data_IF_841393124291
#
_entry.id   IF_841393124291
#
_cell.length_a   1.000
_cell.length_b   1.000
_cell.length_c   1.000
_cell.angle_alpha   90.00
_cell.angle_beta   90.00
_cell.angle_gamma   90.00
#
_symmetry.space_group_name_H-M   'P 1'
#
loop_
_entity.id
_entity.type
_entity.pdbx_description
1 polymer ?
#
# COMPACT_ATOMS: atom_id res chain seq x y z
N UNK A 1 -20.42 -24.59 -25.42
CA UNK A 1 -19.48 -25.10 -24.06
C UNK A 1 -18.61 -24.05 -23.76
N UNK A 2 -19.13 -22.59 -22.97
CA UNK A 2 -18.19 -21.53 -22.62
C UNK A 2 -16.96 -21.96 -21.35
N UNK A 3 -16.24 -22.71 -22.04
CA UNK A 3 -15.10 -22.83 -20.85
C UNK A 3 -14.66 -21.03 -20.41
N UNK A 4 -14.51 -20.57 -19.05
CA UNK A 4 -14.64 -19.60 -18.92
C UNK A 4 -13.45 -20.04 -18.27
N UNK A 5 -12.37 -19.64 -18.93
CA UNK A 5 -10.95 -20.10 -18.23
C UNK A 5 -10.90 -19.13 -17.01
N UNK A 6 -10.34 -19.99 -15.26
CA UNK A 6 -10.45 -19.21 -14.48
C UNK A 6 -9.15 -18.34 -14.60
N UNK A 7 -9.99 -16.45 -14.15
CA UNK A 7 -9.27 -15.44 -14.36
C UNK A 7 -7.65 -15.97 -13.44
N UNK A 8 -6.59 -16.03 -14.11
CA UNK A 8 -5.16 -16.34 -13.43
C UNK A 8 -4.93 -15.00 -12.23
N UNK A 9 -5.00 -15.04 -11.63
CA UNK A 9 -5.18 -14.60 -10.13
C UNK A 9 -3.10 -14.37 -10.51
N UNK A 10 -3.40 -12.77 -10.71
CA UNK A 10 -1.60 -12.43 -10.33
C UNK A 10 -1.20 -12.22 -8.51
N UNK A 11 -0.46 -12.91 -8.66
CA UNK A 11 0.20 -13.21 -7.13
C UNK A 11 0.22 -11.42 -7.16
N UNK A 12 -0.19 -10.54 -6.08
CA UNK A 12 0.71 -9.39 -6.19
C UNK A 12 0.57 -8.69 -4.64
N UNK A 13 1.95 -7.82 -4.24
CA UNK A 13 1.58 -7.49 -3.04
C UNK A 13 0.70 -6.62 -2.86
N UNK A 14 0.06 -5.79 -1.58
CA UNK A 14 -0.68 -4.63 -1.04
C UNK A 14 -0.25 -3.57 -1.99
N UNK A 15 1.36 -2.96 -2.10
CA UNK A 15 2.02 -2.21 -2.35
C UNK A 15 1.82 -2.10 -4.13
N UNK A 16 1.91 -2.97 -4.91
CA UNK A 16 1.44 -3.16 -5.88
C UNK A 16 0.19 -2.82 -6.80
N UNK A 17 -0.80 -3.44 -5.88
CA UNK A 17 -2.33 -3.06 -5.76
C UNK A 17 -2.50 -1.89 -6.07
N UNK A 18 -2.26 -0.67 -4.85
CA UNK A 18 -2.57 0.24 -4.79
C UNK A 18 -2.27 0.45 -5.87
N UNK A 19 -0.60 0.67 -6.15
CA UNK A 19 -0.06 1.04 -7.36
C UNK A 19 -0.57 1.14 -8.69
N UNK A 20 -1.03 0.19 -8.71
CA UNK A 20 -2.02 0.25 -9.85
C UNK A 20 -3.03 0.43 -9.72
N UNK A 21 -4.10 0.58 -8.62
CA UNK A 21 -5.27 1.65 -8.45
C UNK A 21 -4.87 3.16 -8.80
N UNK A 22 -3.84 3.56 -8.65
CA UNK A 22 -2.98 4.85 -8.45
C UNK A 22 -2.75 5.45 -9.76
N UNK A 23 -2.26 4.52 -10.73
CA UNK A 23 -2.17 4.64 -12.38
C UNK A 23 -3.46 4.81 -12.83
N UNK A 24 -4.33 4.19 -12.73
CA UNK A 24 -5.82 4.80 -13.00
C UNK A 24 -6.17 6.14 -12.63
N UNK A 25 -5.79 7.23 -12.03
CA UNK A 25 -5.86 8.18 -11.68
C UNK A 25 -4.93 8.87 -12.34
N UNK A 26 -3.72 8.65 -12.91
CA UNK A 26 -2.57 8.97 -13.46
C UNK A 26 -1.67 9.05 -12.16
N UNK A 27 -1.72 8.87 -11.21
CA UNK A 27 -0.59 9.02 -10.59
C UNK A 27 0.51 7.76 -10.36
N UNK A 28 1.84 8.08 -10.93
CA UNK A 28 2.55 7.56 -10.60
C UNK A 28 3.14 7.06 -9.74
N UNK A 29 3.26 5.71 -8.83
CA UNK A 29 4.06 5.47 -8.01
C UNK A 29 4.84 4.08 -8.25
N UNK A 30 5.54 3.88 -7.01
CA UNK A 30 6.77 2.72 -6.64
C UNK A 30 6.35 2.09 -5.85
N UNK A 31 6.21 1.16 -5.64
CA UNK A 31 6.03 -0.18 -4.73
C UNK A 31 7.13 -0.49 -4.27
N UNK A 32 7.63 0.09 -2.87
CA UNK A 32 9.16 -0.48 -1.97
C UNK A 32 8.53 -2.11 -1.11
N UNK A 33 9.53 -2.71 -1.29
CA UNK A 33 9.99 -3.45 -0.43
C UNK A 33 9.74 -3.72 0.94
N UNK A 34 8.64 -4.01 1.76
CA UNK A 34 8.00 -4.22 3.02
C UNK A 34 9.39 -4.31 4.16
N UNK A 35 9.19 -3.20 4.98
CA UNK A 35 10.38 -3.07 6.00
C UNK A 35 11.32 -2.76 5.48
N UNK A 36 11.49 -1.81 4.27
CA UNK A 36 12.85 -1.23 3.87
C UNK A 36 12.61 0.02 4.06
N UNK A 37 11.84 1.29 4.18
CA UNK A 37 11.57 2.58 4.63
C UNK A 37 11.49 2.71 5.63
N UNK A 38 12.27 3.97 6.03
CA UNK A 38 12.00 4.63 7.74
C UNK A 38 11.08 4.59 8.26
N UNK A 39 9.88 5.05 6.86
CA UNK A 39 8.15 5.18 7.65
C UNK A 39 7.64 4.05 8.33
N UNK A 40 8.30 2.90 8.01
CA UNK A 40 7.93 1.86 8.22
C UNK A 40 8.42 1.45 9.74
N UNK A 41 9.50 2.18 10.21
CA UNK A 41 9.80 1.74 11.50
C UNK A 41 9.46 2.68 12.83
N UNK A 42 9.23 3.83 11.90
CA UNK A 42 8.38 5.08 12.98
C UNK A 42 6.92 5.00 13.58
N UNK A 43 6.55 5.47 15.03
CA UNK A 43 5.47 5.53 15.43
C UNK A 43 4.57 6.37 14.44
N UNK A 44 3.39 5.31 14.48
CA UNK A 44 2.13 5.76 13.65
C UNK A 44 1.63 7.06 14.36
N UNK A 45 1.98 7.90 13.17
CA UNK A 45 1.12 9.77 13.64
C UNK A 45 -0.60 9.70 13.60
N UNK A 46 -1.36 9.22 14.01
CA UNK A 46 -2.54 9.42 13.57
C UNK A 46 -3.70 10.61 14.50
N UNK A 47 -4.25 11.31 14.19
CA UNK A 47 -5.26 12.36 14.51
C UNK A 47 -6.62 10.65 15.15
N UNK A 48 -6.74 9.92 14.27
CA UNK A 48 -7.81 9.37 13.88
C UNK A 48 -7.87 7.49 14.79
N UNK A 49 -6.52 7.31 14.72
CA UNK A 49 -5.94 6.21 15.36
C UNK A 49 -5.48 6.50 17.11
N UNK A 50 -6.14 6.13 17.57
CA UNK A 50 -5.12 6.34 19.07
C UNK A 50 -4.21 5.57 19.24
N UNK A 51 -3.05 6.57 19.75
CA UNK A 51 -1.73 5.84 20.14
C UNK A 51 -1.86 4.34 21.12
N UNK A 52 -3.09 4.02 21.19
CA UNK A 52 -3.09 2.32 21.65
C UNK A 52 -2.38 1.54 19.83
N UNK A 53 -1.54 0.72 20.46
CA UNK A 53 -0.65 -0.32 19.84
C UNK A 53 -1.36 -1.36 19.27
N UNK A 54 -3.27 -1.76 19.37
CA UNK A 54 -3.99 -2.37 19.07
C UNK A 54 -3.72 -2.50 17.52
N UNK A 55 -2.67 -3.58 16.86
CA UNK A 55 -2.68 -4.80 16.26
C UNK A 55 -2.91 -3.49 14.66
N UNK A 56 -1.88 -2.88 14.64
CA UNK A 56 -1.68 -1.76 13.48
C UNK A 56 -0.61 -3.21 12.82
N UNK A 57 -0.93 -3.84 11.66
CA UNK A 57 -0.45 -4.52 10.39
C UNK A 57 0.42 -3.36 9.32
N UNK A 58 1.39 -3.23 9.23
CA UNK A 58 2.19 -2.84 8.13
C UNK A 58 2.19 -3.42 6.53
N UNK A 59 1.30 -2.96 5.77
CA UNK A 59 1.32 -4.21 4.70
C UNK A 59 2.14 -3.47 3.34
N UNK A 60 3.45 -2.64 3.88
CA UNK A 60 4.37 -1.95 3.07
C UNK A 60 4.14 -0.33 2.59
N UNK A 61 5.07 0.17 1.92
CA UNK A 61 5.04 1.40 1.36
C UNK A 61 5.11 1.87 -0.28
N UNK A 62 4.57 2.89 -0.57
CA UNK A 62 4.84 3.09 -2.28
C UNK A 62 5.53 4.52 -2.31
N UNK A 63 6.28 5.17 -3.32
CA UNK A 63 6.80 6.37 -3.25
C UNK A 63 5.38 7.09 -4.51
N UNK A 64 5.35 8.10 -4.20
CA UNK A 64 4.40 8.85 -5.36
C UNK A 64 4.98 10.16 -6.21
N UNK A 65 5.39 10.02 -7.35
CA UNK A 65 5.57 10.76 -7.96
C UNK A 65 4.79 11.96 -8.81
N UNK A 66 4.72 13.24 -8.90
CA UNK A 66 4.44 14.21 -9.53
C UNK A 66 3.42 14.80 -8.62
N UNK A 67 3.49 14.42 -6.79
CA UNK A 67 2.39 15.17 -6.38
C UNK A 67 3.15 15.55 -5.11
N UNK A 68 2.32 16.45 -4.47
CA UNK A 68 2.72 16.84 -3.02
C UNK A 68 2.55 16.03 -1.66
N UNK A 69 2.53 14.63 -2.11
CA UNK A 69 2.57 13.27 -1.52
C UNK A 69 4.26 12.71 -1.79
N UNK A 70 4.97 12.49 -1.14
CA UNK A 70 6.33 11.72 -0.43
C UNK A 70 6.04 10.22 -1.05
N UNK A 71 5.41 9.90 -0.10
CA UNK A 71 5.56 8.09 1.05
C UNK A 71 3.93 8.24 1.13
N UNK A 72 3.04 7.01 0.50
CA UNK A 72 2.01 6.44 1.09
C UNK A 72 2.31 5.16 2.01
N UNK A 73 2.01 5.25 2.93
CA UNK A 73 2.20 3.57 4.01
C UNK A 73 0.80 3.17 4.04
N UNK A 74 1.12 1.86 3.63
CA UNK A 74 -0.60 1.07 3.65
C UNK A 74 -0.46 0.35 5.00
N UNK A 75 -1.01 0.12 5.56
CA UNK A 75 -1.62 -0.32 7.48
C UNK A 75 -3.14 -1.03 7.47
N UNK A 76 -3.19 -1.93 8.10
CA UNK A 76 -4.09 -2.62 7.87
C UNK A 76 -4.20 -2.49 9.81
N UNK A 77 -5.80 -2.33 10.11
CA UNK A 77 -5.79 -2.21 11.48
C UNK A 77 -6.59 -4.01 11.38
N UNK A 78 -6.35 -4.36 12.84
CA UNK A 78 -6.89 -5.72 13.22
C UNK A 78 -8.53 -5.45 13.91
#
# INVERSE_FOLDING_TARGET
>A
MHDTEPETFVIQSMPEKFSDMLKEIAIDSTPKEIATDDVENDDYYSRVFSQTTRMVTNKGCLDVIGTNIDVIQIIQKG
#
